data_IF_064364439154
#
_entry.id   IF_064364439154
#
_cell.length_a   1.000
_cell.length_b   1.000
_cell.length_c   1.000
_cell.angle_alpha   90.00
_cell.angle_beta   90.00
_cell.angle_gamma   90.00
#
_symmetry.space_group_name_H-M   'P 1'
#
loop_
_entity.id
_entity.type
_entity.pdbx_description
1 polymer ?
#
# COMPACT_ATOMS: atom_id res chain seq x y z
N UNK A 1 -0.05 13.55 -14.42
CA UNK A 1 -0.38 15.48 -14.46
C UNK A 1 0.54 15.71 -13.89
N UNK A 2 1.14 16.77 -13.79
CA UNK A 2 2.83 17.60 -13.46
C UNK A 2 3.77 16.79 -12.63
N UNK A 3 4.14 15.64 -13.99
CA UNK A 3 4.78 14.59 -14.20
C UNK A 3 4.54 13.41 -12.67
N UNK A 4 3.41 13.67 -12.14
CA UNK A 4 3.30 12.40 -11.39
C UNK A 4 2.06 11.38 -11.86
N UNK A 5 2.02 10.25 -11.72
CA UNK A 5 0.80 9.51 -12.31
C UNK A 5 -0.46 9.45 -11.51
N UNK A 6 -1.77 9.43 -11.92
CA UNK A 6 -3.01 10.09 -11.69
C UNK A 6 -3.68 8.98 -11.34
N UNK A 7 -3.51 8.04 -12.58
CA UNK A 7 -4.53 6.73 -12.61
C UNK A 7 -3.80 5.86 -13.45
N UNK A 8 -3.53 4.37 -13.08
CA UNK A 8 -3.19 3.51 -13.40
C UNK A 8 -3.88 2.19 -13.73
N UNK A 9 -3.99 1.09 -14.79
CA UNK A 9 -4.56 -0.01 -14.92
C UNK A 9 -3.78 -0.71 -14.92
N UNK A 10 -3.67 -2.18 -14.09
CA UNK A 10 -2.74 -3.24 -14.64
C UNK A 10 -3.38 -4.38 -14.61
N UNK A 11 -3.39 -5.47 -16.01
CA UNK A 11 -3.82 -6.35 -16.32
C UNK A 11 -3.10 -7.29 -16.05
N UNK A 12 -3.46 -8.44 -15.40
CA UNK A 12 -2.79 -10.01 -14.86
C UNK A 12 -3.41 -10.65 -15.56
N UNK A 13 -2.87 -11.40 -16.87
CA UNK A 13 -3.71 -12.33 -17.61
C UNK A 13 -3.00 -13.98 -16.99
N UNK A 14 -2.07 -13.96 -16.39
CA UNK A 14 -1.90 -14.96 -16.21
C UNK A 14 -2.01 -15.80 -14.66
N UNK A 15 -2.72 -14.52 -14.12
CA UNK A 15 -3.44 -15.29 -12.79
C UNK A 15 -4.86 -15.80 -13.04
N UNK A 16 -4.78 -17.03 -12.34
CA UNK A 16 -6.27 -18.37 -12.36
C UNK A 16 -7.04 -17.84 -11.08
N UNK A 17 -7.92 -16.63 -11.31
CA UNK A 17 -8.77 -16.42 -12.41
C UNK A 17 -7.66 -14.91 -12.81
N UNK A 18 -7.91 -14.62 -13.51
CA UNK A 18 -7.43 -13.30 -14.76
C UNK A 18 -8.10 -11.52 -13.93
N UNK A 19 -6.86 -10.82 -13.55
CA UNK A 19 -7.45 -10.05 -12.66
C UNK A 19 -6.77 -8.56 -13.38
N UNK A 20 -7.36 -7.68 -12.84
CA UNK A 20 -6.80 -6.02 -13.58
C UNK A 20 -7.08 -5.41 -11.68
N UNK A 21 -6.44 -4.60 -11.69
CA UNK A 21 -6.16 -3.94 -10.98
C UNK A 21 -6.24 -2.26 -11.72
N UNK A 22 -7.07 -1.40 -10.48
CA UNK A 22 -7.91 0.34 -11.35
C UNK A 22 -7.67 0.93 -9.87
N UNK A 23 -6.87 2.42 -10.05
CA UNK A 23 -7.34 3.22 -9.28
C UNK A 23 -6.86 4.60 -9.67
N UNK A 24 -7.41 5.48 -9.15
CA UNK A 24 -7.57 7.08 -9.56
C UNK A 24 -7.19 7.82 -7.93
N UNK A 25 -6.06 8.16 -7.94
CA UNK A 25 -5.61 8.66 -6.94
C UNK A 25 -6.70 10.21 -6.27
N UNK A 26 -6.72 10.75 -7.22
CA UNK A 26 -8.32 11.82 -6.62
C UNK A 26 -9.55 10.88 -6.12
N UNK A 27 -9.78 9.73 -6.26
CA UNK A 27 -10.95 8.63 -6.12
C UNK A 27 -10.02 7.64 -5.58
N UNK A 28 -9.61 7.09 -4.24
CA UNK A 28 -8.99 6.39 -3.35
C UNK A 28 -10.67 5.30 -3.02
N UNK A 29 -10.24 4.10 -3.13
CA UNK A 29 -8.99 3.32 -2.93
C UNK A 29 -8.87 3.00 -4.10
N UNK A 30 -7.74 1.97 -3.85
CA UNK A 30 -7.59 1.10 -5.44
C UNK A 30 -8.52 0.11 -5.42
N UNK A 31 -8.62 -0.24 -6.60
CA UNK A 31 -9.68 -1.53 -6.31
C UNK A 31 -8.82 -2.60 -7.09
N UNK A 32 -9.09 -3.96 -6.86
CA UNK A 32 -8.54 -5.22 -7.24
C UNK A 32 -9.91 -5.70 -8.27
N UNK A 33 -10.40 -6.39 -9.25
CA UNK A 33 -11.42 -6.93 -9.96
C UNK A 33 -10.91 -8.23 -10.61
N UNK A 34 -11.27 -9.10 -10.26
CA UNK A 34 -11.87 -10.53 -11.16
C UNK A 34 -12.41 -10.39 -12.42
N UNK A 35 -11.35 -11.17 -13.04
CA UNK A 35 -11.49 -10.94 -14.46
C UNK A 35 -12.48 -12.18 -15.33
N UNK A 36 -13.18 -12.97 -14.05
CA UNK A 36 -13.57 -14.21 -14.37
C UNK A 36 -15.26 -14.45 -15.04
N UNK A 37 -15.66 -12.78 -15.95
CA UNK A 37 -16.48 -12.69 -16.25
C UNK A 37 -16.65 -11.79 -17.54
N UNK A 38 -16.06 -11.99 -18.49
CA UNK A 38 -15.79 -10.89 -19.48
C UNK A 38 -17.26 -11.32 -20.78
N UNK A 39 -17.99 -11.92 -20.33
CA UNK A 39 -19.55 -12.33 -20.85
C UNK A 39 -20.75 -12.83 -19.82
N UNK A 40 -20.73 -13.18 -18.82
CA UNK A 40 -22.16 -13.30 -17.76
C UNK A 40 -22.39 -12.36 -16.87
N UNK A 41 -22.54 -11.04 -16.96
CA UNK A 41 -23.15 -10.44 -15.55
C UNK A 41 -21.76 -9.47 -14.49
N UNK A 42 -21.89 -8.46 -14.42
CA UNK A 42 -20.94 -7.53 -13.12
C UNK A 42 -21.69 -8.19 -11.66
N UNK A 43 -21.00 -9.29 -11.14
CA UNK A 43 -21.45 -10.04 -10.08
C UNK A 43 -20.82 -8.74 -9.08
N UNK A 44 -21.53 -8.37 -8.35
CA UNK A 44 -21.52 -7.81 -7.07
C UNK A 44 -20.39 -7.97 -5.87
N UNK A 45 -19.96 -9.17 -6.32
CA UNK A 45 -18.77 -9.64 -5.40
C UNK A 45 -17.15 -9.57 -6.56
N UNK A 46 -17.13 -8.72 -7.69
CA UNK A 46 -16.19 -9.04 -8.65
C UNK A 46 -15.28 -8.29 -8.03
N UNK A 47 -15.30 -7.43 -7.07
CA UNK A 47 -14.15 -6.24 -7.29
C UNK A 47 -13.96 -5.82 -5.64
N UNK A 48 -12.15 -5.78 -5.00
CA UNK A 48 -11.58 -5.63 -3.61
C UNK A 48 -11.04 -4.45 -3.68
N UNK A 49 -11.51 -3.28 -2.54
CA UNK A 49 -10.64 -2.38 -2.23
C UNK A 49 -9.00 -3.04 -1.95
N UNK A 50 -8.27 -2.59 -2.49
CA UNK A 50 -6.68 -2.90 -2.16
C UNK A 50 -6.25 -1.53 -1.14
N UNK A 51 -5.28 -2.36 -0.03
CA UNK A 51 -4.77 -1.82 0.94
C UNK A 51 -3.67 -1.74 1.40
N UNK A 52 -2.71 -0.83 1.51
CA UNK A 52 -1.19 -1.49 1.83
C UNK A 52 -0.86 -2.00 3.27
N UNK A 53 0.09 -2.45 3.97
CA UNK A 53 0.30 -2.95 5.47
C UNK A 53 0.75 -1.88 6.06
N UNK A 54 0.30 -1.27 7.09
CA UNK A 54 0.85 -0.29 8.02
C UNK A 54 2.10 -1.11 8.40
N UNK A 55 3.15 -1.06 8.75
CA UNK A 55 4.05 -1.45 9.82
C UNK A 55 5.31 -0.45 10.49
N UNK A 56 5.88 -0.81 11.35
CA UNK A 56 7.22 0.08 11.41
C UNK A 56 8.41 -0.62 10.74
N UNK A 57 9.54 0.19 10.49
CA UNK A 57 10.55 -0.43 9.96
C UNK A 57 11.57 -1.20 10.42
N UNK A 58 11.27 -1.05 12.37
CA UNK A 58 12.26 -1.59 13.21
C UNK A 58 11.51 -3.14 13.78
N UNK A 59 10.50 -3.51 13.12
CA UNK A 59 9.42 -4.93 13.12
C UNK A 59 10.36 -6.02 12.31
N UNK A 60 9.92 -6.77 13.10
CA UNK A 60 10.57 -8.08 12.43
C UNK A 60 9.63 -9.17 11.57
N UNK A 61 10.50 -10.00 10.73
CA UNK A 61 9.21 -10.49 9.87
C UNK A 61 8.89 -9.88 8.75
N UNK A 62 9.10 -8.42 8.56
CA UNK A 62 8.50 -8.16 7.22
C UNK A 62 8.73 -8.61 6.49
N UNK A 63 7.78 -8.56 5.53
CA UNK A 63 7.80 -9.34 3.50
C UNK A 63 8.98 -8.51 3.00
N UNK A 64 9.28 -8.86 2.31
CA UNK A 64 10.16 -8.05 1.37
C UNK A 64 9.94 -8.74 0.00
N UNK A 65 9.31 -8.11 -0.98
CA UNK A 65 9.53 -9.00 -1.88
C UNK A 65 10.63 -8.18 -3.54
N UNK A 66 10.94 -9.63 -4.35
CA UNK A 66 12.21 -8.59 -5.15
C UNK A 66 11.73 -9.70 -6.31
N UNK A 67 12.71 -9.35 -7.22
CA UNK A 67 12.64 -9.69 -8.54
C UNK A 67 12.75 -11.26 -8.41
N UNK A 68 12.39 -12.40 -9.45
CA UNK A 68 12.91 -13.54 -9.60
C UNK A 68 14.27 -13.83 -10.40
N UNK A 69 13.74 -12.76 -11.97
CA UNK A 69 15.10 -12.71 -13.07
C UNK A 69 16.23 -12.04 -12.43
N UNK A 70 15.96 -10.77 -11.79
CA UNK A 70 16.87 -9.50 -11.33
C UNK A 70 17.49 -9.62 -9.34
N UNK A 71 17.42 -10.28 -9.25
CA UNK A 71 17.48 -10.20 -7.77
C UNK A 71 19.61 -9.58 -8.07
N UNK A 72 19.92 -8.80 -7.36
CA UNK A 72 20.92 -8.19 -7.08
C UNK A 72 21.79 -7.93 -6.20
N UNK A 73 22.64 -8.12 -5.96
CA UNK A 73 23.81 -7.46 -4.59
C UNK A 73 23.45 -6.37 -4.03
N UNK A 74 22.90 -5.51 -4.85
CA UNK A 74 22.10 -4.04 -4.29
C UNK A 74 21.31 -4.61 -3.49
N UNK A 75 20.40 -5.02 -4.39
CA UNK A 75 18.76 -5.05 -3.68
C UNK A 75 19.09 -6.48 -2.70
N UNK A 76 19.86 -7.55 -2.60
CA UNK A 76 20.38 -8.32 -0.99
C UNK A 76 20.79 -7.46 0.39
N UNK A 77 21.52 -6.52 -0.32
CA UNK A 77 22.30 -5.51 0.54
C UNK A 77 21.44 -4.49 1.42
N UNK A 78 20.13 -3.96 0.48
CA UNK A 78 18.52 -3.41 0.77
C UNK A 78 18.30 -4.19 1.78
N UNK A 79 17.90 -5.47 1.70
CA UNK A 79 17.05 -6.32 3.00
C UNK A 79 17.78 -6.81 3.99
N UNK A 80 18.70 -6.76 3.42
CA UNK A 80 19.58 -7.31 4.66
C UNK A 80 19.86 -5.90 6.00
N UNK A 81 19.47 -4.94 5.60
CA UNK A 81 18.78 -3.73 6.69
C UNK A 81 17.97 -4.20 7.95
N UNK A 82 16.94 -5.07 7.68
CA UNK A 82 15.48 -5.32 8.47
C UNK A 82 15.80 -6.39 8.84
N UNK A 83 15.35 -6.42 10.18
CA UNK A 83 15.33 -8.35 11.30
C UNK A 83 14.66 -8.57 10.55
N UNK A 84 14.94 -10.31 10.62
CA UNK A 84 14.35 -11.57 10.03
C UNK A 84 13.20 -11.24 9.05
N UNK A 85 13.93 -10.42 7.55
CA UNK A 85 12.48 -10.54 6.49
C UNK A 85 12.74 -11.51 6.04
N UNK A 86 11.41 -11.48 5.64
CA UNK A 86 10.89 -12.70 4.65
C UNK A 86 10.66 -12.36 3.12
N UNK A 87 12.00 -13.00 2.68
CA UNK A 87 11.71 -12.77 1.07
C UNK A 87 10.71 -13.67 0.45
N UNK A 88 10.10 -12.67 -0.71
CA UNK A 88 9.21 -13.58 -1.52
C UNK A 88 9.33 -12.83 -3.12
N UNK A 89 9.90 -13.86 -4.05
CA UNK A 89 10.34 -13.86 -5.12
C UNK A 89 9.22 -13.80 -6.71
N UNK A 90 8.76 -12.83 -7.27
CA UNK A 90 7.77 -12.50 -8.16
C UNK A 90 8.47 -11.84 -9.34
N UNK A 91 7.74 -12.11 -10.34
CA UNK A 91 8.21 -11.60 -11.81
C UNK A 91 6.92 -10.37 -11.77
N UNK A 92 7.41 -9.55 -13.07
CA UNK A 92 6.63 -7.98 -13.47
C UNK A 92 6.16 -7.37 -12.69
N UNK A 93 5.23 -6.70 -13.03
CA UNK A 93 4.86 -5.62 -12.23
C UNK A 93 3.76 -5.86 -11.19
N UNK A 94 3.61 -7.73 -10.80
CA UNK A 94 3.19 -7.72 -9.55
C UNK A 94 3.43 -7.55 -7.97
N UNK A 95 5.03 -7.10 -8.50
CA UNK A 95 5.86 -6.64 -6.81
C UNK A 95 4.88 -5.49 -6.70
N UNK A 96 4.49 -4.15 -7.18
CA UNK A 96 3.76 -3.35 -7.19
C UNK A 96 2.44 -4.04 -6.20
N UNK A 97 1.58 -4.49 -6.87
CA UNK A 97 0.39 -4.77 -6.63
C UNK A 97 0.42 -6.20 -5.16
N UNK A 98 1.14 -6.38 -4.95
CA UNK A 98 1.43 -7.39 -3.84
C UNK A 98 1.74 -6.38 -2.75
N UNK A 99 2.19 -5.00 -2.65
CA UNK A 99 3.10 -4.31 -1.65
C UNK A 99 0.78 -3.36 -1.60
N UNK A 100 0.65 -2.82 -2.71
CA UNK A 100 -0.97 -2.21 -3.05
C UNK A 100 -1.67 -3.14 -2.51
N UNK A 101 -2.02 -4.63 -2.32
CA UNK A 101 -2.99 -5.45 -1.67
C UNK A 101 -2.42 -5.71 0.05
N UNK A 102 -1.45 -5.12 0.21
CA UNK A 102 -1.07 -5.92 1.94
C UNK A 102 -0.60 -7.25 1.63
N UNK A 103 -0.11 -7.53 0.84
CA UNK A 103 0.82 -8.97 0.21
C UNK A 103 2.15 -9.11 0.92
N UNK A 104 3.28 -7.72 0.18
CA UNK A 104 3.98 -7.28 1.10
C UNK A 104 4.06 -6.17 1.71
N UNK A 105 5.25 -5.76 2.26
CA UNK A 105 5.41 -4.31 2.82
C UNK A 105 6.30 -3.75 2.30
N UNK A 106 7.21 -4.39 1.15
CA UNK A 106 8.36 -3.31 0.90
C UNK A 106 8.36 -3.94 -0.13
N UNK A 107 9.04 -3.76 -1.14
CA UNK A 107 9.27 -3.42 -2.91
C UNK A 107 11.01 -2.84 -2.98
N UNK A 108 11.99 -3.21 -2.43
CA UNK A 108 13.13 -2.34 -3.31
C UNK A 108 13.09 -2.64 -4.77
N UNK A 109 13.80 -1.69 -5.47
CA UNK A 109 14.26 -2.21 -7.07
C UNK A 109 14.91 -1.49 -7.35
N UNK A 110 16.27 -1.88 -7.30
CA UNK A 110 17.88 -1.50 -7.22
C UNK A 110 18.71 -1.71 -8.68
N UNK A 111 18.06 -1.44 -9.74
CA UNK A 111 18.36 -1.56 -10.91
C UNK A 111 17.34 -1.17 -12.32
N UNK A 112 18.06 -1.31 -13.59
CA UNK A 112 17.12 -0.54 -14.54
C UNK A 112 15.51 -0.90 -14.62
N UNK A 113 15.01 0.39 -14.71
CA UNK A 113 13.42 -0.07 -15.11
C UNK A 113 12.93 1.25 -15.93
N UNK A 114 11.84 1.16 -16.99
CA UNK A 114 11.24 2.30 -17.39
C UNK A 114 10.27 2.89 -16.83
N UNK A 115 10.16 3.87 -17.06
CA UNK A 115 8.74 4.93 -16.85
C UNK A 115 7.16 4.16 -17.24
N UNK A 116 7.08 3.34 -18.29
CA UNK A 116 5.80 2.92 -18.43
C UNK A 116 5.77 1.72 -17.49
N UNK A 117 7.00 1.09 -17.17
CA UNK A 117 7.37 -0.35 -16.30
C UNK A 117 5.97 0.00 -14.93
N UNK A 118 6.57 1.61 -14.29
CA UNK A 118 6.04 1.96 -12.99
C UNK A 118 4.55 2.63 -12.81
N UNK A 119 4.56 3.48 -14.03
CA UNK A 119 3.81 4.69 -14.09
C UNK A 119 2.38 3.47 -13.48
N UNK A 120 1.39 2.74 -14.50
CA UNK A 120 0.28 2.70 -13.40
C UNK A 120 0.22 2.21 -12.37
N UNK A 121 1.45 1.32 -11.96
CA UNK A 121 1.56 0.49 -10.42
C UNK A 121 1.32 1.98 -9.91
N UNK A 122 2.47 2.72 -9.85
CA UNK A 122 2.57 3.61 -8.69
C UNK A 122 1.30 4.10 -8.47
N UNK A 123 0.32 4.90 -9.03
CA UNK A 123 -0.97 5.33 -9.28
C UNK A 123 -1.68 4.32 -8.16
N UNK A 124 -1.75 2.97 -8.76
CA UNK A 124 -2.45 2.08 -7.59
C UNK A 124 -2.02 2.14 -6.79
N UNK A 125 -1.01 1.97 -6.17
CA UNK A 125 0.32 1.75 -5.24
C UNK A 125 -0.44 3.14 -3.87
N UNK A 126 -0.11 4.50 -4.77
CA UNK A 126 -0.36 5.22 -3.67
C UNK A 126 -2.00 5.85 -3.85
N UNK A 127 -2.72 5.20 -4.57
CA UNK A 127 -4.16 5.72 -4.50
C UNK A 127 -4.40 4.40 -3.27
N UNK A 128 -3.87 3.30 -3.02
CA UNK A 128 -4.09 2.68 -1.65
C UNK A 128 -3.43 2.81 -0.48
N UNK A 129 -2.86 4.41 -0.67
CA UNK A 129 -2.07 4.57 0.26
C UNK A 129 -0.91 4.46 0.72
N UNK A 130 -0.26 3.59 -0.14
CA UNK A 130 1.13 3.36 -0.06
C UNK A 130 1.97 4.63 -0.48
N UNK A 131 3.32 4.30 -0.95
CA UNK A 131 4.63 4.86 -2.02
C UNK A 131 5.31 4.10 -2.63
N UNK A 132 5.77 5.77 -3.36
CA UNK A 132 6.90 4.92 -4.84
C UNK A 132 7.67 5.98 -4.47
N UNK A 133 8.64 5.52 -4.20
CA UNK A 133 10.22 6.52 -3.60
C UNK A 133 11.21 6.87 -4.25
N UNK A 134 12.25 7.24 -4.59
CA UNK A 134 13.70 7.20 -5.01
C UNK A 134 14.65 6.76 -4.04
N UNK A 135 15.41 5.67 -4.03
CA UNK A 135 16.16 5.01 -3.31
C UNK A 135 17.54 6.24 -3.16
N UNK A 136 17.25 6.82 -1.36
CA UNK A 136 18.42 7.68 -1.48
C UNK A 136 18.94 7.55 0.04
N UNK A 137 20.20 7.87 0.54
CA UNK A 137 20.47 7.58 2.04
C UNK A 137 19.13 8.68 2.78
N UNK A 138 18.25 9.32 2.50
CA UNK A 138 17.00 9.37 3.13
C UNK A 138 15.96 8.60 4.01
N UNK A 139 16.19 7.28 2.65
CA UNK A 139 15.28 6.28 3.10
C UNK A 139 14.48 6.19 2.20
N UNK A 140 13.14 5.85 3.03
CA UNK A 140 11.53 5.93 2.92
C UNK A 140 11.16 7.70 2.93
N UNK A 141 12.45 8.60 2.76
CA UNK A 141 11.79 10.23 2.33
C UNK A 141 12.35 10.88 1.59
N UNK A 142 13.22 9.80 0.54
CA UNK A 142 13.38 10.35 -0.91
C UNK A 142 12.34 10.61 -1.33
N UNK A 143 12.50 11.83 -2.97
CA UNK A 143 11.45 12.31 -3.77
C UNK A 143 10.69 11.21 -3.99
N UNK A 144 9.44 11.34 -4.61
CA UNK A 144 8.32 10.14 -5.56
C UNK A 144 8.85 10.24 -6.67
N UNK A 145 8.78 8.69 -7.38
CA UNK A 145 9.35 8.87 -8.39
C UNK A 145 8.55 9.30 -9.50
N UNK A 146 8.94 10.11 -10.40
CA UNK A 146 8.70 11.22 -11.48
C UNK A 146 8.80 10.70 -13.21
N UNK A 147 7.59 10.86 -13.87
CA UNK A 147 6.81 10.63 -15.71
C UNK A 147 7.49 11.81 -16.16
N UNK A 148 8.12 11.81 -17.46
CA UNK A 148 7.66 12.47 -18.27
C UNK A 148 9.44 13.38 -18.45
N UNK A 149 10.50 12.52 -17.97
CA UNK A 149 11.56 13.30 -17.17
C UNK A 149 12.27 13.57 -18.71
N UNK A 150 12.90 14.96 -18.84
CA UNK A 150 13.79 15.26 -20.26
C UNK A 150 15.28 14.25 -20.63
N UNK A 151 15.76 13.84 -19.00
CA UNK A 151 16.71 13.57 -18.94
C UNK A 151 16.66 11.32 -19.16
N UNK A 152 15.26 11.39 -20.06
CA UNK A 152 14.66 10.11 -20.28
C UNK A 152 14.14 8.89 -19.86
N UNK A 153 14.11 8.03 -20.06
CA UNK A 153 12.69 7.28 -19.45
C UNK A 153 13.19 6.11 -18.67
N UNK A 154 14.66 6.07 -18.09
CA UNK A 154 14.91 5.02 -17.51
C UNK A 154 14.51 5.67 -16.05
N UNK A 155 14.09 5.03 -15.05
CA UNK A 155 14.02 5.41 -13.53
C UNK A 155 15.30 4.72 -12.80
N UNK A 156 15.61 6.00 -11.94
CA UNK A 156 16.80 6.03 -11.10
C UNK A 156 15.60 4.32 -10.11
N UNK A 157 16.94 4.24 -8.95
CA UNK A 157 16.23 3.05 -7.90
C UNK A 157 15.41 3.49 -7.08
N UNK A 158 14.44 2.87 -6.62
CA UNK A 158 13.32 3.18 -5.84
C UNK A 158 12.91 2.34 -5.03
N UNK A 159 12.03 2.46 -3.86
CA UNK A 159 11.24 1.55 -2.90
C UNK A 159 10.09 2.11 -3.16
N UNK A 160 9.16 0.48 -2.86
CA UNK A 160 7.57 0.64 -2.72
C UNK A 160 7.10 0.62 -1.41
N UNK A 161 6.48 1.03 -0.69
CA UNK A 161 6.19 0.35 0.60
C UNK A 161 5.01 1.09 0.84
N UNK A 162 4.24 0.06 1.76
CA UNK A 162 3.32 0.41 2.52
C UNK A 162 2.91 1.54 3.80
N UNK A 163 2.22 1.91 4.69
CA UNK A 163 1.88 2.86 5.57
C UNK A 163 2.69 2.82 6.40
N UNK A 164 4.00 3.34 6.88
CA UNK A 164 5.28 3.63 7.84
C UNK A 164 4.38 4.20 8.71
N UNK A 165 4.36 3.64 10.11
CA UNK A 165 4.04 4.30 11.49
C UNK A 165 4.85 4.24 12.31
N UNK A 166 5.52 4.89 12.83
CA UNK A 166 6.84 4.74 14.19
C UNK A 166 6.11 4.13 15.24
N UNK A 167 6.45 2.96 15.93
CA UNK A 167 5.99 2.80 17.22
C UNK A 167 5.85 3.61 18.51
N UNK A 168 5.14 4.55 18.53
CA UNK A 168 5.30 5.45 19.65
C UNK A 168 6.03 4.51 21.10
N UNK A 169 6.99 5.04 21.47
CA UNK A 169 8.07 4.29 22.37
C UNK A 169 7.21 3.83 23.78
N UNK A 170 6.71 2.38 24.22
CA UNK A 170 6.27 2.28 25.05
C UNK A 170 6.77 3.06 25.94
N UNK A 171 6.06 3.97 26.50
CA UNK A 171 6.54 4.69 27.95
C UNK A 171 7.30 3.63 29.38
N UNK A 172 7.85 3.54 29.71
CA UNK A 172 8.48 3.06 31.00
C UNK A 172 7.37 2.99 31.84
N UNK A 173 6.69 2.52 32.33
CA UNK A 173 5.64 2.15 33.46
C UNK A 173 6.72 2.08 34.69
N UNK A 174 6.29 3.27 35.49
CA UNK A 174 7.18 3.45 36.07
C UNK A 174 6.87 3.24 37.35
N UNK A 175 7.13 1.68 38.15
CA UNK A 175 6.41 0.74 38.63
C UNK A 175 6.51 1.54 40.25
N UNK A 176 5.62 2.17 40.24
CA UNK A 176 5.23 2.76 41.18
C UNK A 176 4.35 1.82 42.19
N UNK A 177 5.61 1.78 43.62
CA UNK A 177 4.84 1.33 44.65
C UNK A 177 3.44 0.92 45.29
N UNK A 178 2.77 -0.36 45.70
CA UNK A 178 1.62 -0.39 46.13
C UNK A 178 0.96 0.45 47.77
N UNK A 179 -0.04 1.82 46.98
CA UNK A 179 -0.20 2.03 48.41
C UNK A 179 -1.62 2.14 48.04
N UNK A 180 -2.72 1.11 48.64
CA UNK A 180 -4.15 0.91 48.66
C UNK A 180 -5.22 1.88 48.40
N UNK A 181 -5.81 1.86 47.34
CA UNK A 181 -7.18 2.66 47.19
C UNK A 181 -8.14 2.18 46.44
N UNK A 182 -9.02 1.76 46.80
CA UNK A 182 -10.35 1.07 46.32
C UNK A 182 -11.19 2.20 45.45
N UNK A 183 -11.78 1.85 44.57
CA UNK A 183 -12.13 3.07 43.36
C UNK A 183 -12.52 2.21 41.85
N UNK A 184 -14.13 1.88 42.15
CA UNK A 184 -14.02 2.02 40.08
C UNK A 184 -13.81 1.76 39.06
N UNK A 185 -14.84 0.63 38.40
CA UNK A 185 -14.02 -0.04 36.79
C UNK A 185 -15.51 0.98 36.21
N UNK A 186 -14.66 1.77 35.47
CA UNK A 186 -15.08 2.66 34.14
C UNK A 186 -15.32 1.65 33.11
N UNK A 187 -16.51 1.51 32.65
CA UNK A 187 -17.45 0.86 31.30
C UNK A 187 -16.80 1.39 30.50
N UNK A 188 -16.53 0.38 29.63
CA UNK A 188 -16.11 0.86 27.70
C UNK A 188 -17.40 0.53 27.31
N UNK A 189 -17.97 1.61 27.20
CA UNK A 189 -19.75 2.01 26.15
C UNK A 189 -19.15 1.85 24.46
N UNK A 190 -19.04 0.94 24.19
CA UNK A 190 -18.85 0.47 22.87
C UNK A 190 -20.02 1.18 21.91
N UNK A 191 -19.70 2.24 20.59
CA UNK A 191 -21.34 2.32 20.19
C UNK A 191 -21.81 1.57 19.50
N UNK A 192 -23.27 1.22 19.21
CA UNK A 192 -23.78 -0.32 18.79
C UNK A 192 -23.66 -0.05 17.26
N UNK A 193 -23.28 -1.35 16.53
CA UNK A 193 -23.41 -0.90 15.33
C UNK A 193 -24.20 -0.76 14.28
N UNK A 194 -25.42 -0.48 15.13
CA UNK A 194 -26.65 -0.03 14.35
C UNK A 194 -26.55 1.80 14.00
N UNK A 195 -25.85 2.32 15.19
CA UNK A 195 -25.24 3.52 15.58
C UNK A 195 -23.87 4.05 14.10
N UNK A 196 -23.20 3.32 14.21
CA UNK A 196 -22.29 3.48 13.00
C UNK A 196 -22.95 3.19 11.61
N UNK A 197 -23.79 2.32 11.60
CA UNK A 197 -24.43 2.25 9.87
C UNK A 197 -25.47 3.63 9.66
N UNK A 198 -25.84 4.32 10.71
CA UNK A 198 -26.29 5.45 10.69
C UNK A 198 -25.76 6.59 10.36
N UNK A 199 -24.53 6.84 10.85
CA UNK A 199 -23.28 7.70 10.40
C UNK A 199 -23.11 7.22 9.04
N UNK A 200 -22.69 6.28 8.64
CA UNK A 200 -22.30 5.84 7.33
C UNK A 200 -23.54 6.48 6.09
N UNK A 201 -24.88 6.23 7.10
CA UNK A 201 -26.10 6.29 5.35
C UNK A 201 -25.85 7.64 5.44
N UNK A 202 -25.86 8.46 6.68
CA UNK A 202 -25.98 10.46 6.66
C UNK A 202 -25.12 11.00 5.89
N UNK A 203 -23.81 10.37 6.35
CA UNK A 203 -22.31 10.80 5.53
C UNK A 203 -22.88 10.53 3.74
N UNK A 204 -23.40 9.23 3.15
CA UNK A 204 -23.68 9.49 1.83
C UNK A 204 -24.98 10.36 1.21
N UNK A 205 -25.90 10.40 2.01
CA UNK A 205 -26.65 11.35 1.53
C UNK A 205 -25.95 12.31 1.60
N UNK A 206 -25.23 13.00 2.43
CA UNK A 206 -24.68 14.12 2.77
C UNK A 206 -24.01 14.55 1.08
N UNK A 207 -23.24 13.43 0.70
CA UNK A 207 -22.18 13.42 -0.08
C UNK A 207 -23.22 13.30 -1.89
N UNK A 208 -24.19 12.82 -1.98
CA UNK A 208 -25.11 12.67 -2.97
C UNK A 208 -25.71 13.82 -3.25
N UNK A 209 -26.43 14.37 -1.74
CA UNK A 209 -26.91 16.10 -2.08
C UNK A 209 -25.89 16.97 -2.82
N UNK A 210 -24.72 16.88 -1.97
CA UNK A 210 -23.40 18.00 -2.56
C UNK A 210 -23.53 17.51 -4.35
N UNK A 211 -23.26 16.32 -5.13
CA UNK A 211 -22.62 16.35 -6.48
C UNK A 211 -24.27 16.74 -7.01
N UNK A 212 -25.21 16.59 -6.85
CA UNK A 212 -26.56 16.78 -7.67
C UNK A 212 -26.81 18.35 -7.85
N UNK A 213 -26.19 19.37 -7.34
CA UNK A 213 -26.61 20.71 -7.49
C UNK A 213 -24.87 21.57 -8.52
#
# INVERSE_FOLDING_TARGET
EKNKPVAGIVYCPALDPPVIYKGVTASPPAIRENCDDLGGGLGYDSFKAVFPKTFDEADAGLTLVASKSHSNEATEKFMSKYKNPKKISKGSSLKFLMVAEGTAHIYPRMGPTHEWDTCAAQAIVECGGGKVVQDTPAGFKGPALEYNKESGTINPNFVVYGKVTPKKAKGKKKKMTLGGGKGQEAAAGGMSPAVLIAILVALLAAFYASTMM
#
